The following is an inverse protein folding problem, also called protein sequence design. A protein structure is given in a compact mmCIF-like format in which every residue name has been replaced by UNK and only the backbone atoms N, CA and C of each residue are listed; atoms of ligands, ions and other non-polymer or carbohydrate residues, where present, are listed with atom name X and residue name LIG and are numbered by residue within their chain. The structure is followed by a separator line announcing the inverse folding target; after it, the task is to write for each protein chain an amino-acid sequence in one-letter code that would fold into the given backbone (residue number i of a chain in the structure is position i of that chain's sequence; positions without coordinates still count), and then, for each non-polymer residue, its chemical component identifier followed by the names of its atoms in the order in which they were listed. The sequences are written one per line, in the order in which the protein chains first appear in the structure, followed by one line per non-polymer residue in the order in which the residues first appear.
data_IF_959019837245
#
_entry.id   IF_959019837245
#
_cell.length_a   1.000
_cell.length_b   1.000
_cell.length_c   1.000
_cell.angle_alpha   90.00
_cell.angle_beta   90.00
_cell.angle_gamma   90.00
#
_symmetry.space_group_name_H-M   'P 1'
#
loop_
_entity.id
_entity.type
_entity.pdbx_description
1 polymer ?
#
# COMPACT_ATOMS: atom_id res chain seq x y z
N UNK A 1 6.03 -26.85 4.15
CA UNK A 1 6.40 -26.36 5.43
C UNK A 1 7.45 -25.32 5.77
N UNK A 2 7.20 -24.35 6.28
CA UNK A 2 8.15 -23.12 6.43
C UNK A 2 9.41 -23.57 7.16
N UNK A 3 10.80 -23.41 6.83
CA UNK A 3 11.84 -23.57 7.30
C UNK A 3 12.35 -22.33 7.90
N UNK A 4 12.09 -21.22 8.57
CA UNK A 4 11.81 -20.18 9.16
C UNK A 4 12.20 -20.43 10.88
N UNK A 5 13.51 -20.41 11.21
CA UNK A 5 13.39 -20.44 12.82
C UNK A 5 12.78 -19.10 13.61
N UNK A 6 11.80 -19.21 14.61
CA UNK A 6 11.47 -18.12 15.32
C UNK A 6 12.22 -16.97 15.95
N UNK A 7 13.61 -18.04 16.49
CA UNK A 7 14.88 -17.00 17.11
C UNK A 7 15.66 -16.35 15.96
N UNK A 8 15.61 -16.45 14.99
CA UNK A 8 15.97 -15.82 13.69
C UNK A 8 15.47 -14.79 13.33
N UNK A 9 15.64 -13.36 14.29
CA UNK A 9 15.39 -11.85 13.99
C UNK A 9 15.39 -11.64 12.46
N UNK A 10 14.78 -11.68 11.71
CA UNK A 10 14.46 -11.55 10.21
C UNK A 10 15.60 -10.64 10.02
N UNK A 11 16.58 -10.25 9.23
CA UNK A 11 17.40 -8.80 9.23
C UNK A 11 16.65 -8.36 7.87
N UNK A 12 16.58 -7.33 7.76
CA UNK A 12 16.37 -6.99 5.90
C UNK A 12 17.69 -6.84 5.74
N UNK A 13 17.90 -7.71 4.60
CA UNK A 13 19.67 -8.15 3.88
C UNK A 13 19.66 -7.52 3.08
N UNK A 14 18.92 -6.32 2.20
CA UNK A 14 18.68 -5.34 1.33
C UNK A 14 18.75 -6.04 -0.14
N UNK A 15 18.47 -7.28 0.12
CA UNK A 15 18.73 -8.52 -1.37
C UNK A 15 16.79 -7.40 -1.99
N UNK A 16 16.08 -7.60 -1.50
CA UNK A 16 14.65 -6.84 -2.35
C UNK A 16 14.78 -5.45 -2.00
N UNK A 17 15.25 -4.39 -2.55
CA UNK A 17 15.35 -2.73 -2.62
C UNK A 17 13.73 -2.32 -3.17
N UNK A 18 12.62 -2.73 -4.09
CA UNK A 18 11.65 -2.83 -4.23
C UNK A 18 10.23 -3.00 -3.56
N UNK A 19 9.78 -2.10 -2.35
CA UNK A 19 9.10 -1.97 -2.05
C UNK A 19 7.56 -2.30 -2.51
N UNK A 20 6.80 -3.26 -2.04
CA UNK A 20 5.47 -3.56 -2.63
C UNK A 20 4.30 -3.11 -1.90
N UNK A 21 2.95 -3.35 -2.35
CA UNK A 21 1.53 -2.55 -1.48
C UNK A 21 1.30 -3.75 -1.21
N UNK A 22 0.88 -3.74 -0.33
CA UNK A 22 -0.32 -4.57 0.74
C UNK A 22 -1.87 -3.59 0.90
N UNK A 23 -2.87 -4.22 0.63
CA UNK A 23 -4.13 -3.39 0.72
C UNK A 23 -4.61 -4.58 1.76
N UNK A 24 -5.17 -3.93 2.82
CA UNK A 24 -5.70 -4.30 4.09
C UNK A 24 -7.51 -4.32 3.63
N UNK A 25 -8.30 -5.24 3.16
CA UNK A 25 -9.71 -4.26 3.56
C UNK A 25 -10.39 -4.11 4.96
N UNK A 26 -11.10 -3.11 4.98
CA UNK A 26 -11.26 -2.45 6.41
C UNK A 26 -12.46 -3.64 6.22
N UNK A 27 -13.54 -3.00 7.81
CA UNK A 27 -14.21 -3.63 8.16
C UNK A 27 -15.47 -3.39 7.22
N UNK A 28 -16.67 -4.47 6.80
CA UNK A 28 -17.25 -4.25 5.61
C UNK A 28 -18.04 -2.93 6.03
N UNK A 29 -18.66 -3.46 7.46
CA UNK A 29 -19.71 -2.20 7.60
C UNK A 29 -18.74 -0.42 7.47
N UNK A 30 -17.91 -0.65 7.27
CA UNK A 30 -17.39 0.67 7.13
C UNK A 30 -17.49 1.06 5.53
N UNK A 31 -18.09 0.31 4.86
CA UNK A 31 -18.11 0.69 3.23
C UNK A 31 -19.42 0.96 3.05
N UNK A 32 -19.86 1.77 1.64
CA UNK A 32 -20.72 2.77 1.34
C UNK A 32 -20.86 2.09 0.07
N UNK A 33 -22.23 2.43 -0.67
CA UNK A 33 -22.31 2.12 -1.89
C UNK A 33 -20.93 2.68 -3.13
N UNK A 34 -20.81 3.92 -2.41
CA UNK A 34 -20.17 4.39 -3.40
C UNK A 34 -18.26 4.59 -3.08
N UNK A 35 -17.77 3.83 -2.32
CA UNK A 35 -16.92 3.38 -1.62
C UNK A 35 -16.41 2.30 -0.43
N UNK A 36 -14.90 1.65 -0.55
CA UNK A 36 -14.52 0.31 -0.24
C UNK A 36 -13.39 0.89 0.66
N UNK A 37 -14.07 0.75 1.97
CA UNK A 37 -11.83 1.17 2.51
C UNK A 37 -11.03 0.14 2.98
N UNK A 38 -9.95 0.45 2.50
CA UNK A 38 -8.83 -0.03 2.72
C UNK A 38 -7.59 0.42 3.69
N UNK A 39 -6.76 0.02 4.29
CA UNK A 39 -5.67 0.20 4.75
C UNK A 39 -4.60 -0.53 3.94
N UNK A 40 -3.71 0.77 3.87
CA UNK A 40 -2.33 0.68 2.81
C UNK A 40 -1.27 0.97 2.96
N UNK A 41 -0.34 -0.10 3.25
CA UNK A 41 0.81 0.23 3.83
C UNK A 41 2.28 -0.72 2.55
N UNK A 42 3.00 -0.16 2.67
CA UNK A 42 4.44 -0.59 1.81
C UNK A 42 5.48 -1.36 2.77
N UNK A 43 5.82 -2.02 2.13
CA UNK A 43 6.86 -3.38 2.87
C UNK A 43 7.82 -3.35 1.72
N UNK A 44 9.19 -3.67 2.57
CA UNK A 44 10.47 -4.30 1.74
C UNK A 44 10.94 -5.26 2.96
N UNK A 45 11.44 -6.31 2.19
CA UNK A 45 11.88 -7.12 3.02
C UNK A 45 10.84 -8.21 4.08
N UNK A 46 9.81 -8.26 4.12
CA UNK A 46 8.50 -8.01 5.48
C UNK A 46 8.48 -7.28 6.15
N UNK A 47 9.33 -5.99 5.91
CA UNK A 47 9.69 -4.72 7.08
C UNK A 47 8.53 -3.78 6.28
N UNK A 48 7.68 -3.03 7.46
CA UNK A 48 6.69 -1.85 7.03
C UNK A 48 7.71 -0.55 6.82
N UNK A 49 7.61 0.00 6.08
CA UNK A 49 7.96 0.94 5.58
C UNK A 49 7.58 2.32 5.98
N UNK A 50 8.00 3.00 7.26
CA UNK A 50 7.53 4.04 8.46
C UNK A 50 7.67 5.06 7.57
N UNK A 51 8.42 5.51 6.31
CA UNK A 51 7.92 6.74 5.80
C UNK A 51 8.11 6.67 4.39
N UNK A 52 7.14 7.01 3.43
CA UNK A 52 6.80 6.93 1.95
C UNK A 52 5.98 7.91 1.27
N UNK A 53 5.86 8.23 0.35
CA UNK A 53 4.99 9.04 -0.29
C UNK A 53 3.66 8.39 -0.62
N UNK A 54 2.67 8.58 -1.64
CA UNK A 54 1.28 8.12 -2.23
C UNK A 54 0.86 9.50 -2.62
N UNK A 55 0.46 8.51 -4.50
CA UNK A 55 -0.41 9.45 -5.08
C UNK A 55 -1.77 8.80 -5.33
N UNK A 56 -2.71 9.14 -5.72
CA UNK A 56 -4.02 9.15 -6.38
C UNK A 56 -4.08 9.56 -7.55
N UNK A 57 -4.73 8.72 -8.32
CA UNK A 57 -4.77 9.28 -9.93
C UNK A 57 -3.91 10.31 -10.22
N UNK A 58 -2.68 10.22 -10.00
CA UNK A 58 -2.04 10.89 -10.41
C UNK A 58 -1.59 12.44 -9.72
N UNK A 59 -2.52 12.52 -8.62
CA UNK A 59 -2.39 13.77 -7.93
C UNK A 59 -1.03 13.88 -7.22
N UNK A 60 -0.32 15.21 -6.70
CA UNK A 60 0.90 15.10 -5.44
C UNK A 60 0.60 14.14 -4.70
N UNK A 61 1.61 13.60 -4.50
CA UNK A 61 2.74 12.93 -3.42
C UNK A 61 2.25 12.91 -1.82
N UNK A 62 1.72 12.78 -1.47
CA UNK A 62 1.05 12.94 -0.08
C UNK A 62 2.11 12.10 0.71
N UNK A 63 2.86 12.57 2.06
CA UNK A 63 4.26 11.76 2.91
C UNK A 63 2.89 11.22 3.76
N UNK A 64 3.24 9.78 3.63
CA UNK A 64 2.42 8.52 4.75
C UNK A 64 3.42 8.40 6.01
N UNK A 65 3.09 8.05 6.81
CA UNK A 65 4.01 7.32 7.98
C UNK A 65 3.11 5.97 8.48
N UNK A 66 3.84 4.96 7.77
CA UNK A 66 3.44 3.65 8.17
C UNK A 66 2.78 3.07 7.32
N UNK A 67 1.04 3.56 7.29
CA UNK A 67 -0.17 3.66 6.52
C UNK A 67 -0.90 4.72 5.94
N UNK A 68 -1.46 4.22 4.84
CA UNK A 68 -2.58 5.24 4.29
C UNK A 68 -3.96 4.12 4.40
N UNK A 69 -4.98 5.54 4.47
CA UNK A 69 -6.56 5.20 4.90
C UNK A 69 -6.88 5.59 3.82
N UNK A 70 -7.37 4.52 2.78
CA UNK A 70 -7.62 4.42 1.07
C UNK A 70 -9.06 4.11 1.11
N UNK A 71 -9.98 5.48 0.63
CA UNK A 71 -11.44 5.39 0.36
C UNK A 71 -11.26 5.24 -1.14
N UNK A 72 -11.73 3.94 -1.53
CA UNK A 72 -11.78 3.73 -3.21
C UNK A 72 -12.97 4.29 -3.50
N UNK A 73 -13.37 5.16 -4.67
CA UNK A 73 -14.27 5.47 -4.89
C UNK A 73 -14.92 4.25 -6.12
N UNK A 74 -16.05 4.23 -6.59
CA UNK A 74 -16.75 3.55 -7.50
C UNK A 74 -15.37 4.19 -9.38
N UNK A 75 -15.41 3.14 -9.74
CA UNK A 75 -14.54 3.36 -11.16
C UNK A 75 -13.38 3.24 -10.93
N UNK A 76 -12.51 3.33 -11.91
CA UNK A 76 -10.90 3.63 -12.12
C UNK A 76 -10.68 4.37 -10.87
N UNK A 77 -9.78 3.68 -10.00
CA UNK A 77 -8.01 4.25 -9.41
C UNK A 77 -7.29 3.66 -9.41
N UNK A 78 -5.80 4.95 -9.73
CA UNK A 78 -4.57 4.55 -9.77
C UNK A 78 -3.91 5.11 -8.41
N UNK A 79 -3.03 4.33 -7.85
CA UNK A 79 -2.13 4.17 -6.55
C UNK A 79 -1.08 3.98 -7.29
N UNK A 80 -0.15 5.15 -6.68
CA UNK A 80 0.93 4.98 -6.52
C UNK A 80 2.08 5.30 -5.16
N UNK A 81 3.28 4.54 -5.42
CA UNK A 81 4.14 5.48 -4.39
C UNK A 81 5.50 5.31 -4.85
N UNK A 82 6.07 6.22 -3.88
CA UNK A 82 6.96 6.55 -4.20
C UNK A 82 7.98 7.11 -2.34
N UNK A 83 9.38 6.52 -2.50
CA UNK A 83 10.36 6.83 -1.23
C UNK A 83 10.92 8.07 -1.37
N UNK A 84 11.05 9.29 -2.76
CA UNK A 84 11.83 10.36 -2.75
C UNK A 84 10.42 11.81 -2.93
N UNK A 85 9.12 10.92 -3.31
CA UNK A 85 7.96 12.01 -3.36
C UNK A 85 8.19 12.52 -4.59
N UNK A 86 9.09 12.21 -5.77
CA UNK A 86 9.31 12.59 -7.02
C UNK A 86 9.01 11.15 -8.14
N UNK A 87 9.56 10.23 -8.35
CA UNK A 87 9.71 8.85 -8.87
C UNK A 87 8.32 8.35 -8.53
N UNK A 88 7.51 7.31 -9.35
CA UNK A 88 6.95 6.16 -8.93
C UNK A 88 7.79 4.91 -8.78
N UNK A 89 7.74 4.40 -7.52
CA UNK A 89 8.55 3.02 -7.72
C UNK A 89 7.56 1.78 -7.92
N UNK A 90 6.26 1.71 -7.50
CA UNK A 90 5.30 1.05 -7.81
C UNK A 90 4.03 1.65 -7.87
N UNK A 91 2.84 1.01 -8.91
CA UNK A 91 1.78 1.78 -9.54
C UNK A 91 0.75 0.75 -9.73
N UNK A 92 -0.41 0.60 -9.15
CA UNK A 92 -1.68 -0.35 -8.59
C UNK A 92 -2.52 0.47 -9.42
N UNK A 93 -3.53 -0.24 -10.79
CA UNK A 93 -4.50 0.03 -10.96
C UNK A 93 -5.63 -0.86 -10.21
N UNK A 94 -6.48 0.11 -9.65
CA UNK A 94 -8.05 -0.84 -9.12
C UNK A 94 -9.34 -0.50 -9.83
N UNK A 95 -10.16 -1.13 -10.13
CA UNK A 95 -11.48 -0.50 -10.94
C UNK A 95 -12.86 -1.09 -9.74
N UNK A 96 -13.36 -0.69 -9.07
CA UNK A 96 -14.34 -0.72 -8.24
C UNK A 96 -15.82 -0.63 -9.41
N UNK A 97 -16.09 -1.52 -9.68
CA UNK A 97 -17.79 -1.87 -10.29
C UNK A 97 -18.91 -1.39 -9.53
N UNK A 98 -20.32 -0.85 -10.35
CA UNK A 98 -21.16 0.28 -9.28
C UNK A 98 -22.18 -1.36 -9.66
N UNK A 99 -22.53 -2.11 -8.52
CA UNK A 99 -23.29 -3.32 -7.89
C UNK A 99 -25.23 -2.67 -8.98
#
# INVERSE_FOLDING_TARGET
MFNINPEIVYKNDDSDKIPNIIFAKRNIKDDTEDYVKFTVGAFINSYMVEDYYISINGKEYVPVKNYYDLSLPVGKTSISISLDGKAPIRTVELEKYKE
#
